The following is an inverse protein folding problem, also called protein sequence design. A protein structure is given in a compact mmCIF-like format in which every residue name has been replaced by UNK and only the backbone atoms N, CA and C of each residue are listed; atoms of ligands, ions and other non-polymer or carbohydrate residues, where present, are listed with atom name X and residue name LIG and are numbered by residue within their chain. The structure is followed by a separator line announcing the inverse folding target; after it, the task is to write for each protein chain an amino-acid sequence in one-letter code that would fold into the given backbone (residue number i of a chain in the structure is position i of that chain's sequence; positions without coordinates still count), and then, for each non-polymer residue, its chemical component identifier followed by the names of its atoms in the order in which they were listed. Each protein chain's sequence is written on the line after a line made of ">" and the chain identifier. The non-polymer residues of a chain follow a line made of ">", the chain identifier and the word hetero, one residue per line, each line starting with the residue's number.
data_IF_870969470686
#
_entry.id   IF_870969470686
#
_cell.length_a   1.000
_cell.length_b   1.000
_cell.length_c   1.000
_cell.angle_alpha   90.00
_cell.angle_beta   90.00
_cell.angle_gamma   90.00
#
_symmetry.space_group_name_H-M   'P 1'
#
loop_
_entity.id
_entity.type
_entity.pdbx_description
1 polymer ?
#
# COMPACT_ATOMS: atom_id res chain seq x y z
N UNK A 1 3.40 -23.94 22.18
CA UNK A 1 3.11 -22.67 21.53
C UNK A 1 3.72 -23.02 20.32
N UNK A 2 3.91 -23.31 19.08
CA UNK A 2 4.57 -23.94 17.81
C UNK A 2 5.73 -23.23 17.99
N UNK A 3 6.98 -23.70 17.96
CA UNK A 3 8.63 -23.05 17.32
C UNK A 3 8.32 -22.26 16.02
N UNK A 4 7.58 -22.14 14.59
CA UNK A 4 7.42 -21.71 13.94
C UNK A 4 7.11 -19.95 14.18
N UNK A 5 6.30 -19.87 15.32
CA UNK A 5 5.55 -18.43 15.77
C UNK A 5 6.74 -17.25 16.16
N UNK A 6 7.36 -17.84 17.07
CA UNK A 6 9.11 -17.79 17.52
C UNK A 6 10.01 -17.50 16.68
N UNK A 7 9.97 -18.20 15.81
CA UNK A 7 10.79 -17.86 14.45
C UNK A 7 10.54 -16.41 13.67
N UNK A 8 9.29 -15.95 13.15
CA UNK A 8 8.95 -15.19 12.87
C UNK A 8 9.27 -13.66 13.68
N UNK A 9 8.56 -13.62 14.74
CA UNK A 9 8.96 -13.14 15.73
C UNK A 9 10.01 -12.69 16.25
N UNK A 10 11.00 -13.51 16.36
CA UNK A 10 12.68 -13.07 16.39
C UNK A 10 13.43 -12.79 15.05
N UNK A 11 13.09 -13.02 13.90
CA UNK A 11 13.26 -12.40 12.18
C UNK A 11 12.69 -11.02 12.85
N UNK A 12 11.12 -11.03 12.57
CA UNK A 12 10.84 -9.02 12.87
C UNK A 12 11.73 -8.26 13.86
N UNK A 13 12.43 -8.71 15.19
CA UNK A 13 12.63 -8.25 15.72
C UNK A 13 14.56 -7.82 16.13
N UNK A 14 14.98 -8.81 15.28
CA UNK A 14 16.78 -8.38 15.81
C UNK A 14 17.77 -8.05 14.68
N UNK A 15 16.46 -7.13 13.63
CA UNK A 15 17.12 -6.64 12.29
C UNK A 15 17.17 -4.73 12.69
N UNK A 16 17.75 -5.00 14.03
CA UNK A 16 17.27 -3.49 14.55
C UNK A 16 18.99 -2.60 14.47
N UNK A 17 20.14 -3.07 13.70
CA UNK A 17 21.20 -2.34 13.75
C UNK A 17 21.88 -2.50 12.76
N UNK A 18 21.34 -1.34 11.96
CA UNK A 18 22.65 -0.27 11.21
C UNK A 18 21.89 0.79 9.93
N UNK A 19 21.83 1.73 10.26
CA UNK A 19 21.34 2.95 10.14
C UNK A 19 21.15 3.53 8.01
N UNK A 20 22.21 2.69 7.53
CA UNK A 20 21.94 3.20 6.43
C UNK A 20 21.04 1.93 5.24
N UNK A 21 20.96 0.69 5.86
CA UNK A 21 19.71 -0.25 5.04
C UNK A 21 18.86 -0.35 5.50
N UNK A 22 17.85 0.51 6.85
CA UNK A 22 16.55 1.13 7.18
C UNK A 22 15.82 1.16 5.83
N UNK A 23 16.08 2.10 4.98
CA UNK A 23 15.33 2.82 4.53
C UNK A 23 14.50 1.62 3.03
N UNK A 24 15.62 1.05 2.34
CA UNK A 24 15.05 -0.22 1.98
C UNK A 24 14.86 -1.55 2.41
N UNK A 25 15.19 -1.75 3.91
CA UNK A 25 14.45 -2.66 4.72
C UNK A 25 13.43 -2.39 5.44
N UNK A 26 12.79 -1.55 5.57
CA UNK A 26 11.76 -0.78 6.01
C UNK A 26 10.31 -0.79 4.87
N UNK A 27 11.22 -0.60 3.07
CA UNK A 27 10.16 -0.86 2.56
C UNK A 27 10.05 -2.28 2.43
N UNK A 28 10.97 -2.92 2.31
CA UNK A 28 10.53 -4.70 2.38
C UNK A 28 10.17 -5.25 3.18
N UNK A 29 10.06 -5.31 4.57
CA UNK A 29 8.99 -5.62 5.58
C UNK A 29 7.83 -4.95 5.46
N UNK A 30 7.65 -3.78 5.11
CA UNK A 30 5.88 -3.49 4.53
C UNK A 30 5.58 -3.98 3.92
N UNK A 31 6.04 -4.79 2.74
CA UNK A 31 5.87 -5.63 1.54
C UNK A 31 5.43 -6.67 2.09
N UNK A 32 6.36 -7.34 2.77
CA UNK A 32 6.39 -8.53 3.09
C UNK A 32 5.23 -9.12 3.62
N UNK A 33 4.61 -8.32 4.96
CA UNK A 33 3.91 -8.08 6.20
C UNK A 33 2.38 -8.23 5.74
N UNK A 34 2.23 -8.16 4.25
CA UNK A 34 0.92 -7.89 4.22
C UNK A 34 -0.40 -9.03 3.87
N UNK A 35 -1.22 -8.92 4.65
CA UNK A 35 -2.00 -10.20 3.99
C UNK A 35 -2.43 -9.99 2.37
N UNK A 36 -2.72 -11.49 2.26
CA UNK A 36 -3.16 -11.69 0.78
C UNK A 36 -4.13 -11.21 0.01
N UNK A 37 -5.61 -10.45 0.95
CA UNK A 37 -6.36 -9.82 0.59
C UNK A 37 -6.00 -8.11 0.31
N UNK A 38 -5.44 -7.72 0.96
CA UNK A 38 -4.14 -6.02 1.22
C UNK A 38 -3.59 -6.20 -0.23
N UNK A 39 -2.71 -7.18 -0.65
CA UNK A 39 -2.20 -7.37 -1.93
C UNK A 39 -3.01 -7.21 -2.98
N UNK A 40 -3.93 -7.93 -2.84
CA UNK A 40 -4.70 -8.28 -4.12
C UNK A 40 -5.46 -6.91 -4.52
N UNK A 41 -6.06 -5.95 -3.06
CA UNK A 41 -6.86 -4.54 -3.63
C UNK A 41 -5.46 -3.96 -4.13
N UNK A 42 -4.19 -4.01 -3.39
CA UNK A 42 -2.93 -2.46 -3.57
C UNK A 42 -2.44 -2.84 -5.14
N UNK A 43 -2.51 -4.10 -5.32
CA UNK A 43 -2.10 -4.33 -6.83
C UNK A 43 -2.26 -3.46 -7.89
N UNK A 44 -3.53 -3.15 -8.36
CA UNK A 44 -3.68 -2.25 -9.36
C UNK A 44 -2.87 -1.06 -9.32
N UNK A 45 -2.98 -0.66 -8.11
CA UNK A 45 -2.07 0.67 -7.36
C UNK A 45 -0.39 0.73 -7.62
N UNK A 46 -0.09 -0.59 -7.27
CA UNK A 46 1.33 -0.40 -7.21
C UNK A 46 2.01 -0.50 -9.04
N UNK A 47 1.24 -0.69 -9.99
CA UNK A 47 1.44 -0.59 -11.49
C UNK A 47 1.63 0.69 -11.62
N UNK A 48 0.97 1.67 -10.93
CA UNK A 48 1.29 3.28 -11.25
C UNK A 48 2.42 3.97 -11.13
N UNK A 49 2.21 4.49 -12.12
CA UNK A 49 3.68 5.32 -12.54
C UNK A 49 3.54 6.98 -11.30
N UNK A 50 4.36 6.29 -10.50
CA UNK A 50 4.48 7.28 -9.24
C UNK A 50 4.90 9.07 -9.68
N UNK A 51 5.35 9.36 -10.91
CA UNK A 51 5.97 10.80 -11.34
C UNK A 51 4.43 11.86 -11.48
N UNK A 52 4.56 12.59 -10.73
CA UNK A 52 3.50 14.06 -10.96
C UNK A 52 2.85 13.98 -12.12
N UNK A 53 4.23 14.18 -12.99
CA UNK A 53 3.39 14.32 -14.21
C UNK A 53 2.65 13.20 -15.16
N UNK A 54 2.55 11.81 -14.72
CA UNK A 54 2.15 10.74 -15.72
C UNK A 54 0.90 10.90 -14.47
N UNK A 55 0.16 11.15 -13.12
CA UNK A 55 -0.48 11.03 -12.45
C UNK A 55 -1.24 12.60 -12.69
N UNK A 56 -1.07 13.45 -12.94
CA UNK A 56 -1.46 14.01 -13.40
C UNK A 56 -2.20 14.84 -14.99
N UNK A 57 -1.30 14.07 -15.56
CA UNK A 57 -1.82 13.91 -17.24
C UNK A 57 -2.61 12.42 -17.73
N UNK A 58 -3.18 11.34 -16.09
CA UNK A 58 -3.98 10.34 -16.50
C UNK A 58 -4.72 10.70 -15.25
N UNK A 59 -4.99 11.22 -14.82
CA UNK A 59 -5.76 11.53 -13.37
C UNK A 59 -7.01 10.60 -13.34
N UNK A 60 -7.84 10.81 -14.44
CA UNK A 60 -8.93 9.66 -14.70
C UNK A 60 -8.79 8.38 -14.74
N UNK A 61 -7.67 7.72 -15.54
CA UNK A 61 -7.31 6.49 -15.18
C UNK A 61 -6.95 6.09 -13.62
N UNK A 62 -6.30 7.10 -13.10
CA UNK A 62 -5.74 6.75 -11.61
C UNK A 62 -6.88 6.26 -11.01
N UNK A 63 -7.93 7.51 -11.19
CA UNK A 63 -9.09 7.52 -10.26
C UNK A 63 -9.99 5.98 -10.53
N UNK A 64 -9.83 5.33 -11.69
CA UNK A 64 -10.95 4.64 -11.87
C UNK A 64 -10.23 3.25 -11.49
N UNK A 65 -8.77 3.29 -11.48
CA UNK A 65 -7.92 2.16 -10.84
C UNK A 65 -8.04 2.06 -9.66
N UNK A 66 -8.11 3.37 -8.50
CA UNK A 66 -8.61 3.66 -7.26
C UNK A 66 -9.80 2.93 -6.64
N UNK A 67 -11.11 3.36 -7.60
CA UNK A 67 -12.10 3.27 -7.21
C UNK A 67 -12.54 1.63 -7.35
N UNK A 68 -11.72 0.47 -8.46
CA UNK A 68 -11.49 -0.91 -8.92
C UNK A 68 -11.25 -1.18 -7.67
N UNK A 69 -9.74 -0.65 -7.27
CA UNK A 69 -8.91 -1.04 -5.66
C UNK A 69 -9.70 -1.09 -4.24
N UNK A 70 -10.23 -0.15 -4.33
CA UNK A 70 -11.47 0.50 -3.13
C UNK A 70 -12.30 -0.42 -2.94
N UNK A 71 -13.13 -1.09 -4.21
CA UNK A 71 -13.96 -2.11 -3.96
C UNK A 71 -14.00 -3.30 -3.56
N UNK A 72 -12.58 -3.70 -3.75
CA UNK A 72 -12.17 -4.99 -3.73
C UNK A 72 -11.10 -5.16 -2.23
N UNK A 73 -11.17 -3.84 -1.86
CA UNK A 73 -10.81 -3.86 -0.13
C UNK A 73 -12.06 -3.90 0.55
N UNK A 74 -13.11 -3.56 0.34
CA UNK A 74 -14.45 -4.00 1.17
C UNK A 74 -14.60 -5.45 1.96
N UNK A 75 -13.69 -6.30 0.79
CA UNK A 75 -13.90 -7.41 1.42
C UNK A 75 -13.39 -8.32 2.20
N UNK A 76 -12.27 -7.10 2.02
CA UNK A 76 -10.55 -7.61 3.43
C UNK A 76 -10.95 -6.98 4.55
N UNK A 77 -10.23 -7.62 6.41
CA UNK A 77 -10.83 -7.14 6.97
C UNK A 77 -10.91 -5.72 7.66
N UNK A 78 -11.48 -5.04 8.84
CA UNK A 78 -11.07 -4.28 8.41
C UNK A 78 -10.21 -3.10 8.99
N UNK A 79 -9.16 -3.83 9.52
CA UNK A 79 -7.83 -3.17 9.71
C UNK A 79 -7.36 -3.16 8.53
N UNK A 80 -7.33 -3.97 7.92
CA UNK A 80 -6.78 -4.03 6.01
C UNK A 80 -7.28 -2.95 5.23
N UNK A 81 -8.58 -2.26 5.26
CA UNK A 81 -9.35 -1.52 5.05
C UNK A 81 -8.93 -0.30 5.14
N UNK A 82 -8.30 -0.11 6.54
CA UNK A 82 -7.43 0.74 6.91
C UNK A 82 -6.71 0.94 6.87
N UNK A 83 -5.64 0.08 6.10
CA UNK A 83 -4.52 -0.02 6.16
C UNK A 83 -4.44 0.59 4.04
N UNK A 84 -5.22 0.16 3.69
CA UNK A 84 -5.09 0.02 1.94
C UNK A 84 -5.59 1.80 2.54
N UNK A 85 -6.29 2.32 2.90
CA UNK A 85 -6.97 4.07 2.46
C UNK A 85 -5.45 4.92 2.92
N UNK A 86 -4.73 4.17 3.85
CA UNK A 86 -4.02 4.80 4.45
C UNK A 86 -2.36 4.79 3.12
N UNK A 87 -2.59 3.28 2.62
CA UNK A 87 -1.59 3.28 1.43
C UNK A 87 -1.81 3.90 0.05
N UNK A 88 -3.29 4.28 -0.03
CA UNK A 88 -3.43 5.10 -1.26
C UNK A 88 -4.40 6.38 -1.06
N UNK A 89 -4.04 7.22 -0.12
CA UNK A 89 -4.09 8.49 0.74
C UNK A 89 -4.13 9.89 -0.71
N UNK A 90 -2.67 9.17 -0.82
CA UNK A 90 -2.02 10.40 -1.95
C UNK A 90 -2.86 10.19 -3.39
N UNK A 91 -3.28 9.19 -4.02
CA UNK A 91 -3.99 9.13 -5.00
C UNK A 91 -5.17 9.54 -5.14
N UNK A 92 -5.85 9.58 -3.90
CA UNK A 92 -7.64 9.80 -3.26
C UNK A 92 -6.83 11.69 -3.53
N UNK A 93 -6.28 11.85 -2.76
CA UNK A 93 -6.06 13.82 -2.81
C UNK A 93 -6.06 13.85 -4.39
N UNK A 94 -5.47 13.33 -5.16
CA UNK A 94 -5.27 13.45 -6.55
C UNK A 94 -6.63 13.41 -7.31
N UNK A 95 -7.33 12.53 -7.59
CA UNK A 95 -8.78 12.17 -7.76
C UNK A 95 -9.67 13.51 -7.09
N UNK A 96 -9.74 14.05 -5.79
CA UNK A 96 -10.51 14.68 -5.11
C UNK A 96 -10.16 16.05 -5.80
N UNK A 97 -8.59 16.28 -6.12
CA UNK A 97 -7.88 17.70 -6.68
C UNK A 97 -8.99 17.76 -7.86
N UNK A 98 -8.76 16.93 -8.96
CA UNK A 98 -9.22 17.14 -10.83
C UNK A 98 -10.69 17.08 -10.76
N UNK A 99 -10.99 16.36 -9.96
CA UNK A 99 -12.41 16.26 -9.92
C UNK A 99 -13.37 17.28 -9.66
N UNK A 100 -12.80 17.85 -8.65
CA UNK A 100 -13.60 19.49 -7.82
C UNK A 100 -13.27 20.41 -8.91
N UNK A 101 -12.72 19.91 -10.22
CA UNK A 101 -12.24 21.23 -11.57
C UNK A 101 -11.53 22.52 -10.95
N UNK A 102 -11.18 22.80 -9.75
CA UNK A 102 -10.48 24.26 -9.28
C UNK A 102 -9.16 24.51 -10.16
#
# INVERSE_FOLDING_TARGET
>A
MSSSLLIILVNCFFFFFNLHIYSAFFLLTNLICKSECLQQALKPITKIEKTYAYLFNNYDKVCDQLETAAYRSRKCNPNEQRQFYYSTTFYRLICTYFEEGI
#
